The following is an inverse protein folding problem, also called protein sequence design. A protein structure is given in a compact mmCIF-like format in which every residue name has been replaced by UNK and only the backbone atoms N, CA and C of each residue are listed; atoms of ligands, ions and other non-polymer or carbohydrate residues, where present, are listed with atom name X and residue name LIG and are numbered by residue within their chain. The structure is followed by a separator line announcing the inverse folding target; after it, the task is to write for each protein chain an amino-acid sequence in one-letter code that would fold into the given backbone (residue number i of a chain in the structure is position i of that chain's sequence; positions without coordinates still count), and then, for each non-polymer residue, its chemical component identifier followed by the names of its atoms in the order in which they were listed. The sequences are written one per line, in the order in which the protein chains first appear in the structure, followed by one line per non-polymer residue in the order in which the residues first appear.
data_IF_071601409965
#
_entry.id   IF_071601409965
#
_cell.length_a   1.000
_cell.length_b   1.000
_cell.length_c   1.000
_cell.angle_alpha   90.00
_cell.angle_beta   90.00
_cell.angle_gamma   90.00
#
_symmetry.space_group_name_H-M   'P 1'
#
loop_
_entity.id
_entity.type
_entity.pdbx_description
1 polymer ?
#
# COMPACT_ATOMS: atom_id res chain seq x y z
N UNK A 1 -2.49 24.76 -8.44
CA UNK A 1 -2.90 23.05 -7.67
C UNK A 1 -4.39 23.35 -7.24
N UNK A 2 -4.67 22.41 -8.03
CA UNK A 2 -6.19 22.33 -7.13
C UNK A 2 -6.30 21.29 -6.01
N UNK A 3 -7.07 21.90 -4.83
CA UNK A 3 -7.01 21.00 -3.51
C UNK A 3 -8.32 19.41 -3.88
N UNK A 4 -7.86 18.31 -3.55
CA UNK A 4 -8.47 17.32 -3.78
C UNK A 4 -9.05 16.75 -2.59
N UNK A 5 -10.63 17.18 -2.89
CA UNK A 5 -11.85 16.78 -2.33
C UNK A 5 -12.27 15.52 -1.71
N UNK A 6 -11.77 14.45 -2.25
CA UNK A 6 -12.16 12.94 -1.51
C UNK A 6 -11.20 12.33 -1.72
N UNK A 7 -10.64 11.48 -0.48
CA UNK A 7 -9.61 10.63 -0.87
C UNK A 7 -9.78 9.65 -1.79
N UNK A 8 -10.66 9.59 -2.65
CA UNK A 8 -10.97 8.25 -3.55
C UNK A 8 -10.16 8.83 -5.22
N UNK A 9 -10.33 10.23 -4.99
CA UNK A 9 -9.88 10.75 -6.09
C UNK A 9 -8.39 10.41 -6.43
N UNK A 10 -8.26 9.07 -7.18
CA UNK A 10 -6.64 8.93 -7.05
C UNK A 10 -5.89 9.63 -8.34
N UNK A 11 -6.55 10.26 -9.30
CA UNK A 11 -5.86 10.93 -10.22
C UNK A 11 -5.53 12.67 -9.72
N UNK A 12 -6.50 13.19 -8.62
CA UNK A 12 -6.13 14.44 -8.19
C UNK A 12 -5.18 14.11 -6.99
N UNK A 13 -4.88 12.97 -6.09
CA UNK A 13 -3.74 13.11 -5.41
C UNK A 13 -2.44 12.90 -6.14
N UNK A 14 -2.74 11.77 -7.36
CA UNK A 14 -1.17 11.70 -8.28
C UNK A 14 -1.08 13.03 -8.80
N UNK A 15 -1.44 13.84 -9.64
CA UNK A 15 -1.79 15.42 -10.22
C UNK A 15 -1.23 16.18 -8.53
N UNK A 16 -1.59 16.35 -7.45
CA UNK A 16 -1.01 16.92 -6.80
C UNK A 16 0.32 16.52 -5.94
N UNK A 17 0.57 15.47 -6.02
CA UNK A 17 2.25 14.51 -6.07
C UNK A 17 3.17 14.82 -6.60
N UNK A 18 2.67 14.86 -7.99
CA UNK A 18 3.38 15.37 -9.24
C UNK A 18 4.00 17.01 -9.64
N UNK A 19 2.51 17.77 -9.17
CA UNK A 19 2.80 19.05 -9.21
C UNK A 19 3.74 19.43 -7.94
N UNK A 20 3.55 19.20 -6.82
CA UNK A 20 4.72 19.67 -5.62
C UNK A 20 6.07 18.97 -5.72
N UNK A 21 6.10 18.04 -6.18
CA UNK A 21 7.26 16.75 -6.43
C UNK A 21 8.25 17.73 -7.68
N UNK A 22 7.50 18.23 -8.56
CA UNK A 22 8.00 18.96 -9.93
C UNK A 22 8.46 20.65 -9.19
N UNK A 23 7.44 21.04 -8.71
CA UNK A 23 7.83 22.32 -7.66
C UNK A 23 9.06 22.50 -6.89
N UNK A 24 9.67 21.40 -6.30
CA UNK A 24 10.08 21.03 -4.71
C UNK A 24 11.64 21.17 -5.71
N UNK A 25 11.93 20.48 -6.56
CA UNK A 25 12.77 20.03 -7.70
C UNK A 25 13.43 21.30 -8.17
N UNK A 26 12.37 22.46 -8.55
CA UNK A 26 12.65 23.45 -8.98
C UNK A 26 13.07 24.11 -8.05
N UNK A 27 12.70 24.51 -7.02
CA UNK A 27 13.45 25.01 -6.20
C UNK A 27 14.63 24.95 -5.45
N UNK A 28 14.85 23.43 -5.43
CA UNK A 28 15.76 22.55 -5.14
C UNK A 28 17.66 23.39 -6.37
N UNK A 29 16.68 23.14 -7.17
CA UNK A 29 18.08 23.54 -8.26
C UNK A 29 17.82 25.20 -8.30
N UNK A 30 16.86 25.77 -8.32
CA UNK A 30 17.45 27.15 -8.08
C UNK A 30 18.23 27.56 -6.84
N UNK A 31 18.31 26.89 -6.00
CA UNK A 31 19.62 26.78 -4.91
C UNK A 31 18.61 27.64 -3.71
N UNK A 32 17.05 27.21 -3.32
CA UNK A 32 16.23 27.43 -2.52
C UNK A 32 16.75 26.84 -1.49
N UNK A 33 16.86 27.23 0.06
CA UNK A 33 17.05 25.52 0.86
C UNK A 33 15.70 25.09 1.31
N UNK A 34 16.02 23.68 1.51
CA UNK A 34 14.97 23.20 1.88
C UNK A 34 14.10 23.48 3.19
N UNK A 35 14.13 23.87 4.30
CA UNK A 35 13.40 24.80 4.82
C UNK A 35 12.75 25.37 5.00
N UNK A 36 12.96 26.96 3.59
CA UNK A 36 12.49 27.89 3.69
C UNK A 36 10.96 27.16 2.50
N UNK A 37 11.25 26.28 1.63
CA UNK A 37 10.15 25.92 0.67
C UNK A 37 9.10 24.95 1.64
N UNK A 38 10.08 24.34 2.42
CA UNK A 38 9.28 23.48 3.29
C UNK A 38 8.91 24.08 4.11
N UNK A 39 8.88 25.04 5.02
CA UNK A 39 7.45 25.99 5.87
C UNK A 39 6.79 26.64 4.97
N UNK A 40 6.86 27.10 3.50
CA UNK A 40 5.53 27.47 2.99
C UNK A 40 4.92 26.46 2.47
N UNK A 41 5.44 25.20 1.87
CA UNK A 41 4.63 24.68 0.32
C UNK A 41 4.00 23.03 1.61
N UNK A 42 4.78 22.73 3.00
CA UNK A 42 3.64 22.19 4.00
C UNK A 42 2.33 22.12 4.63
N UNK A 43 2.15 23.40 5.00
CA UNK A 43 0.95 23.88 5.20
C UNK A 43 -0.12 24.03 4.17
N UNK A 44 0.40 24.53 2.87
CA UNK A 44 -0.49 24.32 1.46
C UNK A 44 -0.82 23.01 1.28
N UNK A 45 0.09 21.73 0.84
CA UNK A 45 -0.19 21.11 0.81
C UNK A 45 -1.23 20.17 1.81
N UNK A 46 -0.82 20.09 2.96
CA UNK A 46 -2.04 19.96 3.80
C UNK A 46 -3.44 20.58 3.80
N UNK A 47 -3.48 22.00 3.99
CA UNK A 47 -5.06 22.29 3.51
C UNK A 47 -5.72 22.10 1.62
N UNK A 48 -4.59 21.13 0.93
CA UNK A 48 -5.06 20.41 -0.39
C UNK A 48 -5.27 19.42 -0.06
N UNK A 49 -5.24 18.46 0.84
CA UNK A 49 -5.82 17.00 1.23
C UNK A 49 -6.95 16.78 1.59
N UNK A 50 -7.33 15.92 0.97
CA UNK A 50 -8.42 15.53 2.33
C UNK A 50 -8.30 15.27 3.85
N UNK A 51 -9.75 15.74 4.65
CA UNK A 51 -9.08 14.93 6.33
C UNK A 51 -8.55 14.01 6.28
N UNK A 52 -9.39 13.05 6.02
CA UNK A 52 -8.66 11.57 6.38
C UNK A 52 -7.83 11.42 5.86
N UNK A 53 -7.34 11.71 4.75
CA UNK A 53 -5.60 11.31 4.05
C UNK A 53 -5.02 12.12 5.15
N UNK A 54 -4.91 13.64 5.90
CA UNK A 54 -4.04 13.97 6.72
C UNK A 54 -3.92 13.44 8.35
N UNK A 55 -5.25 12.80 8.37
CA UNK A 55 -4.85 12.01 9.80
C UNK A 55 -4.14 10.68 9.98
N UNK A 56 -4.41 10.46 8.50
CA UNK A 56 -3.77 9.06 8.34
C UNK A 56 -1.88 9.19 8.14
N UNK A 57 -2.00 10.38 7.47
CA UNK A 57 -0.53 10.51 8.27
C UNK A 57 -0.07 11.00 8.93
N UNK A 58 -0.83 11.90 10.23
CA UNK A 58 -0.22 12.14 11.16
C UNK A 58 -0.38 11.06 12.21
N UNK A 59 -1.58 9.85 11.86
CA UNK A 59 -1.07 8.58 12.68
C UNK A 59 0.74 7.88 12.26
N UNK A 60 0.63 7.51 10.89
CA UNK A 60 1.77 7.17 10.56
C UNK A 60 2.90 7.66 11.20
N UNK A 61 2.92 9.15 11.24
CA UNK A 61 4.38 9.65 12.06
C UNK A 61 3.97 9.34 13.67
N UNK A 62 2.97 9.63 14.31
CA UNK A 62 2.93 9.33 15.32
C UNK A 62 3.33 7.76 16.11
N UNK A 63 2.75 6.58 15.05
CA UNK A 63 3.59 5.23 15.11
C UNK A 63 4.72 5.42 15.27
N UNK A 64 5.57 5.51 14.20
CA UNK A 64 6.84 5.95 13.70
C UNK A 64 7.41 6.52 15.27
N UNK A 65 7.24 7.72 15.79
CA UNK A 65 7.68 7.91 17.41
C UNK A 65 7.81 7.28 17.94
N UNK A 66 6.79 6.60 18.35
CA UNK A 66 6.63 5.41 19.74
C UNK A 66 7.58 4.01 19.47
N UNK A 67 7.43 3.35 18.09
CA UNK A 67 8.41 2.91 17.68
C UNK A 67 9.83 2.64 18.26
N UNK A 68 10.48 3.79 17.99
CA UNK A 68 12.31 3.70 18.06
C UNK A 68 12.25 4.25 19.85
N UNK A 69 10.96 3.77 20.92
CA UNK A 69 11.54 4.19 22.26
C UNK A 69 11.94 2.72 22.77
N UNK A 70 11.37 1.69 22.05
CA UNK A 70 12.14 0.54 22.65
C UNK A 70 13.60 0.03 22.19
N UNK A 71 14.47 0.91 22.28
CA UNK A 71 16.01 0.28 22.10
C UNK A 71 16.68 1.64 23.14
N UNK A 72 17.04 0.92 24.32
CA UNK A 72 17.77 1.60 24.99
C UNK A 72 19.51 1.62 24.63
N UNK A 73 19.91 3.00 24.75
CA UNK A 73 21.22 3.46 24.37
C UNK A 73 21.49 4.73 24.78
N UNK A 74 22.15 5.18 25.41
CA UNK A 74 22.88 6.86 25.70
C UNK A 74 23.32 7.30 25.12
N UNK A 75 22.84 8.72 24.35
CA UNK A 75 23.82 9.28 23.98
C UNK A 75 23.16 10.53 23.86
N UNK A 76 22.86 11.52 24.56
CA UNK A 76 22.58 12.96 24.48
C UNK A 76 22.14 13.57 23.30
N UNK A 77 21.36 14.26 23.29
CA UNK A 77 21.45 15.33 22.09
C UNK A 77 20.98 14.85 20.56
N UNK A 78 20.30 13.50 20.20
CA UNK A 78 19.55 13.27 19.02
C UNK A 78 18.26 13.30 19.28
N UNK A 79 17.20 14.22 19.71
CA UNK A 79 15.76 13.82 19.60
C UNK A 79 15.55 14.88 17.95
N UNK A 80 15.85 14.25 17.51
CA UNK A 80 15.11 14.35 15.80
C UNK A 80 13.75 13.49 16.37
N UNK A 81 13.09 14.51 16.93
CA UNK A 81 11.36 14.76 16.36
C UNK A 81 11.61 14.36 15.09
N UNK A 82 10.67 13.23 14.53
CA UNK A 82 10.40 12.72 13.25
C UNK A 82 10.05 14.18 13.03
N UNK A 83 10.74 14.91 11.94
CA UNK A 83 10.30 16.34 11.89
C UNK A 83 9.03 15.66 10.69
N UNK A 84 8.09 16.05 10.82
CA UNK A 84 7.13 15.99 9.57
C UNK A 84 7.13 17.05 8.75
N UNK A 85 8.04 16.43 7.53
CA UNK A 85 9.00 17.38 6.37
C UNK A 85 7.66 17.17 5.40
N UNK A 86 8.09 18.54 4.52
CA UNK A 86 7.57 18.27 3.22
C UNK A 86 7.79 16.66 2.60
N UNK A 87 9.20 16.15 2.48
CA UNK A 87 9.41 15.19 2.13
C UNK A 87 8.78 13.77 2.44
N UNK A 88 8.39 13.91 3.44
CA UNK A 88 8.08 12.85 4.10
C UNK A 88 6.36 12.50 4.15
N UNK A 89 5.57 13.88 3.65
CA UNK A 89 4.49 13.74 3.54
C UNK A 89 4.09 13.63 1.98
N UNK A 90 4.83 14.28 1.29
CA UNK A 90 5.18 13.68 -0.69
C UNK A 90 5.48 12.02 -0.67
N UNK A 91 6.49 11.86 0.14
CA UNK A 91 6.32 10.26 0.23
C UNK A 91 5.15 9.19 1.01
N UNK A 92 4.60 10.00 1.81
CA UNK A 92 3.60 9.29 2.21
C UNK A 92 2.09 9.11 1.02
N UNK A 93 2.17 10.30 0.50
CA UNK A 93 1.12 10.63 -0.44
C UNK A 93 1.42 9.38 -2.01
N UNK A 94 2.67 9.33 -2.07
CA UNK A 94 2.93 8.39 -3.01
C UNK A 94 2.81 6.63 -2.96
N UNK A 95 2.88 6.61 -1.57
CA UNK A 95 2.66 5.40 -0.85
C UNK A 95 1.42 4.76 -1.04
N UNK A 96 0.39 6.26 -0.76
CA UNK A 96 -1.00 5.70 -0.77
C UNK A 96 -1.68 5.48 -2.32
N UNK A 97 -0.90 6.51 -3.06
CA UNK A 97 -1.66 6.11 -4.33
C UNK A 97 -1.75 5.16 -5.28
N UNK A 98 0.43 4.77 -5.09
CA UNK A 98 0.58 3.48 -4.77
C UNK A 98 -0.10 1.95 -4.53
N UNK A 99 -0.61 2.38 -3.54
CA UNK A 99 -1.15 1.31 -2.61
C UNK A 99 -2.49 1.02 -3.41
N UNK A 100 -3.47 2.01 -3.25
CA UNK A 100 -4.22 2.05 -3.49
C UNK A 100 -4.48 1.61 -5.19
N UNK A 101 -3.70 1.99 -5.98
CA UNK A 101 -3.46 1.49 -7.82
C UNK A 101 -3.15 -0.14 -7.62
N UNK A 102 -2.67 -0.78 -7.08
CA UNK A 102 -2.17 -2.43 -6.50
C UNK A 102 -3.57 -2.90 -5.94
N UNK A 103 -4.14 -2.34 -5.05
CA UNK A 103 -5.63 -2.61 -4.36
C UNK A 103 -6.58 -2.98 -5.37
N UNK A 104 -6.42 -1.86 -6.35
CA UNK A 104 -7.70 -1.93 -7.73
C UNK A 104 -7.61 -3.41 -8.19
N UNK A 105 -5.89 -3.35 -8.47
CA UNK A 105 -5.52 -4.56 -9.31
C UNK A 105 -5.90 -5.61 -8.95
N UNK A 106 -5.97 -5.35 -8.00
CA UNK A 106 -6.43 -6.81 -6.78
C UNK A 106 -7.66 -7.35 -6.92
N UNK A 107 -8.69 -6.48 -6.85
CA UNK A 107 -10.26 -5.94 -6.84
C UNK A 107 -10.14 -6.92 -7.90
N UNK A 108 -10.08 -6.45 -9.15
CA UNK A 108 -10.30 -6.98 -10.75
C UNK A 108 -9.60 -8.54 -10.82
N UNK A 109 -8.49 -8.58 -10.28
CA UNK A 109 -8.05 -10.19 -10.18
C UNK A 109 -9.32 -11.24 -9.49
N UNK A 110 -9.66 -10.46 -8.25
CA UNK A 110 -10.66 -11.15 -7.21
C UNK A 110 -12.35 -11.58 -8.02
N UNK A 111 -12.08 -10.43 -8.34
CA UNK A 111 -13.88 -10.85 -9.51
C UNK A 111 -13.52 -11.41 -10.67
N UNK A 112 -12.20 -11.89 -11.43
CA UNK A 112 -12.02 -12.49 -11.93
C UNK A 112 -11.56 -13.64 -11.49
N UNK A 113 -11.17 -14.43 -10.41
CA UNK A 113 -11.44 -15.35 -8.94
C UNK A 113 -12.62 -15.90 -8.74
N UNK A 114 -13.41 -15.05 -8.46
CA UNK A 114 -14.68 -15.37 -8.45
C UNK A 114 -15.36 -15.83 -9.68
N UNK A 115 -15.08 -16.12 -10.54
CA UNK A 115 -15.39 -16.71 -11.91
C UNK A 115 -14.93 -18.47 -12.05
N UNK A 116 -13.88 -18.35 -11.30
CA UNK A 116 -13.26 -19.55 -11.15
C UNK A 116 -13.67 -19.98 -9.71
N UNK A 117 -14.85 -19.87 -9.15
CA UNK A 117 -15.51 -20.57 -7.72
C UNK A 117 -16.02 -21.67 -8.20
N UNK A 118 -15.60 -23.09 -8.53
CA UNK A 118 -16.37 -24.19 -8.51
C UNK A 118 -17.33 -23.75 -8.11
N UNK A 119 -18.55 -24.64 -8.94
CA UNK A 119 -20.01 -24.51 -8.22
C UNK A 119 -19.63 -26.01 -7.50
N UNK A 120 -20.90 -26.25 -6.34
CA UNK A 120 -20.99 -26.91 -5.30
C UNK A 120 -21.42 -28.23 -5.91
N UNK A 121 -20.98 -28.91 -7.04
CA UNK A 121 -20.52 -29.84 -7.51
C UNK A 121 -19.42 -30.98 -8.18
N UNK A 122 -18.24 -30.16 -7.95
CA UNK A 122 -17.06 -30.55 -8.58
C UNK A 122 -16.09 -31.17 -7.54
N UNK A 123 -15.86 -32.37 -8.00
CA UNK A 123 -14.77 -33.39 -7.04
C UNK A 123 -13.75 -32.90 -7.22
N UNK A 124 -13.12 -33.64 -6.26
CA UNK A 124 -11.26 -33.48 -6.01
C UNK A 124 -10.57 -34.02 -7.41
N UNK A 125 -10.94 -34.71 -7.83
CA UNK A 125 -10.40 -34.61 -9.33
C UNK A 125 -10.71 -33.60 -10.05
N UNK A 126 -11.40 -33.15 -10.13
CA UNK A 126 -12.03 -31.09 -11.07
C UNK A 126 -10.79 -30.18 -10.23
N UNK A 127 -10.68 -30.36 -8.91
CA UNK A 127 -9.71 -29.33 -8.41
C UNK A 127 -8.64 -29.52 -8.61
N UNK A 128 -7.86 -31.04 -9.06
CA UNK A 128 -6.73 -31.04 -8.89
C UNK A 128 -6.23 -30.43 -10.96
N UNK A 129 -7.26 -30.99 -11.55
CA UNK A 129 -7.49 -30.72 -13.26
C UNK A 129 -7.13 -29.19 -13.23
N UNK A 130 -7.94 -28.40 -12.32
CA UNK A 130 -7.86 -26.88 -12.26
C UNK A 130 -6.52 -26.74 -11.96
N UNK A 131 -5.87 -27.25 -10.66
CA UNK A 131 -4.53 -26.59 -10.57
C UNK A 131 -3.30 -27.09 -11.07
N UNK A 132 -3.47 -28.05 -12.03
CA UNK A 132 -2.40 -28.73 -12.73
C UNK A 132 -2.47 -27.72 -13.98
N UNK A 133 -3.81 -27.20 -14.73
CA UNK A 133 -3.94 -26.78 -15.69
C UNK A 133 -3.52 -24.87 -15.60
N UNK A 134 -3.41 -24.45 -14.02
CA UNK A 134 -2.84 -23.23 -14.12
C UNK A 134 -1.27 -22.81 -14.10
N UNK A 135 -1.40 -24.56 -13.14
CA UNK A 135 0.39 -24.54 -13.18
C UNK A 135 1.21 -24.85 -14.41
N UNK A 136 0.55 -25.14 -15.34
CA UNK A 136 0.39 -25.24 -16.84
C UNK A 136 0.95 -24.20 -17.57
N UNK A 137 -0.02 -23.45 -16.82
CA UNK A 137 -0.42 -21.79 -17.42
C UNK A 137 1.00 -20.74 -17.18
N UNK A 138 1.43 -21.22 -15.75
CA UNK A 138 2.09 -20.04 -15.45
C UNK A 138 3.95 -20.73 -15.16
N UNK A 139 3.82 -21.92 -15.81
CA UNK A 139 5.09 -22.08 -16.78
C UNK A 139 5.94 -22.67 -15.49
N UNK A 140 5.21 -23.03 -13.85
CA UNK A 140 5.95 -23.81 -12.78
C UNK A 140 5.49 -25.63 -12.98
N UNK A 141 6.97 -26.01 -13.29
CA UNK A 141 7.26 -27.19 -13.03
C UNK A 141 6.46 -28.43 -12.15
N UNK A 142 5.59 -29.49 -12.75
CA UNK A 142 5.19 -30.17 -12.06
C UNK A 142 5.60 -30.56 -9.98
N UNK A 143 7.11 -30.76 -10.25
CA UNK A 143 7.50 -30.96 -8.95
C UNK A 143 7.21 -30.19 -8.08
N UNK A 144 7.15 -29.30 -8.30
CA UNK A 144 6.51 -27.67 -7.18
C UNK A 144 4.96 -28.37 -7.04
N UNK A 145 4.51 -28.49 -7.07
CA UNK A 145 2.98 -29.67 -6.51
C UNK A 145 3.06 -30.35 -5.45
N UNK A 146 3.28 -30.09 -4.07
CA UNK A 146 3.30 -31.08 -2.90
C UNK A 146 1.74 -31.70 -2.96
N UNK A 147 1.90 -32.93 -3.78
CA UNK A 147 1.22 -33.94 -3.84
C UNK A 147 0.51 -34.33 -2.64
N UNK A 148 0.68 -33.56 -1.44
CA UNK A 148 -0.04 -34.11 -0.11
C UNK A 148 -0.46 -33.16 1.01
N UNK A 149 -0.20 -31.95 0.60
CA UNK A 149 -0.65 -30.57 1.37
C UNK A 149 -2.46 -30.36 1.57
N UNK A 150 -3.02 -30.88 0.51
CA UNK A 150 -3.50 -29.99 0.16
C UNK A 150 -4.89 -30.89 1.42
N UNK A 151 -4.83 -31.99 1.61
CA UNK A 151 -6.18 -33.32 2.17
C UNK A 151 -5.91 -32.87 4.00
N UNK A 152 -4.72 -31.36 4.30
CA UNK A 152 -4.89 -31.25 5.34
C UNK A 152 -5.65 -30.18 5.80
N UNK A 153 -5.88 -29.25 4.47
CA UNK A 153 -6.95 -27.89 4.84
C UNK A 153 -8.23 -28.51 4.47
N UNK A 154 -8.58 -29.58 4.01
CA UNK A 154 -10.25 -29.73 3.89
C UNK A 154 -10.59 -29.73 5.04
N UNK A 155 -11.56 -29.55 5.85
CA UNK A 155 -12.38 -29.79 6.84
C UNK A 155 -12.67 -31.47 6.97
N UNK A 156 -12.19 -31.96 8.09
CA UNK A 156 -12.14 -33.43 7.88
C UNK A 156 -14.05 -33.74 8.40
N UNK A 157 -14.72 -34.34 7.66
CA UNK A 157 -16.06 -34.55 7.36
C UNK A 157 -16.46 -34.18 8.66
N UNK A 158 -17.84 -33.62 8.69
CA UNK A 158 -18.82 -33.31 10.00
C UNK A 158 -19.02 -34.96 10.55
N UNK A 159 -18.97 -35.13 11.57
CA UNK A 159 -18.90 -36.30 12.94
C UNK A 159 -20.85 -36.21 13.04
N UNK A 160 -21.32 -37.00 12.05
CA UNK A 160 -22.83 -37.25 12.07
C UNK A 160 -22.96 -38.51 11.28
N UNK A 161 -22.59 -39.80 11.94
CA UNK A 161 -23.75 -40.86 12.08
C UNK A 161 -23.49 -41.52 13.48
#
# INVERSE_FOLDING_TARGET
MQPVRSSNDLQGLRCLYDTVQSQTRALKYLGVPEDNYSAMLYPILLKSLPHDIVIDFTKTIARQSTQQRGQGGNTGQHSQELKASIQSLLFFIQNEVESRERSVLHISVEENAKMVMLEETQTTEDGQAIAEGLCKELGIGDESLISGSYIDMLPHQPLWQ
#
